data_IF_755030284757
#
_entry.id   IF_755030284757
#
_cell.length_a   1.000
_cell.length_b   1.000
_cell.length_c   1.000
_cell.angle_alpha   90.00
_cell.angle_beta   90.00
_cell.angle_gamma   90.00
#
_symmetry.space_group_name_H-M   'P 1'
#
loop_
_entity.id
_entity.type
_entity.pdbx_description
1 polymer ?
#
# COMPACT_ATOMS: atom_id res chain seq x y z
N UNK A 1 -11.88 -5.99 -4.84
CA UNK A 1 -11.43 -4.91 -3.73
C UNK A 1 -11.99 -4.59 -2.92
N UNK A 2 -12.97 -4.55 -2.14
CA UNK A 2 -13.92 -4.63 -1.17
C UNK A 2 -12.93 -5.70 0.23
N UNK A 3 -12.70 -6.51 -0.50
CA UNK A 3 -12.49 -7.44 0.56
C UNK A 3 -10.96 -7.97 0.89
N UNK A 4 -10.27 -7.07 -0.39
CA UNK A 4 -8.72 -6.91 -0.36
C UNK A 4 -8.43 -5.41 0.82
N UNK A 5 -9.71 -4.52 1.03
CA UNK A 5 -9.22 -3.44 1.76
C UNK A 5 -9.42 -3.76 2.95
N UNK A 6 -10.38 -4.56 3.71
CA UNK A 6 -10.54 -5.28 4.33
C UNK A 6 -10.04 -5.82 5.44
N UNK A 7 -9.00 -6.60 4.40
CA UNK A 7 -7.76 -7.85 5.29
C UNK A 7 -6.38 -6.70 4.93
N UNK A 8 -6.26 -6.39 4.13
CA UNK A 8 -4.68 -5.52 3.24
C UNK A 8 -3.91 -5.18 4.67
N UNK A 9 -4.24 -4.79 5.94
CA UNK A 9 -3.54 -4.28 6.93
C UNK A 9 -3.79 -5.67 7.78
N UNK A 10 -3.97 -6.71 8.16
CA UNK A 10 -4.22 -7.45 8.99
C UNK A 10 -3.00 -7.83 9.36
N UNK A 11 -1.72 -8.19 8.70
CA UNK A 11 -0.65 -8.23 9.04
C UNK A 11 -0.03 -7.67 10.16
N UNK A 12 -0.47 -6.11 10.20
CA UNK A 12 -0.13 -5.24 11.20
C UNK A 12 0.08 -5.91 12.32
N UNK A 13 -1.09 -6.62 13.44
CA UNK A 13 -0.96 -6.85 14.53
C UNK A 13 -0.22 -8.27 14.59
N UNK A 14 0.49 -9.03 13.58
CA UNK A 14 1.21 -10.18 13.91
C UNK A 14 2.73 -10.08 14.33
N UNK A 15 3.30 -10.75 15.15
CA UNK A 15 4.83 -10.70 15.82
C UNK A 15 5.59 -10.43 14.59
N UNK A 16 5.68 -11.18 13.74
CA UNK A 16 6.36 -11.04 12.79
C UNK A 16 6.70 -10.37 12.10
N UNK A 17 5.24 -9.02 11.77
CA UNK A 17 5.77 -7.60 11.06
C UNK A 17 6.36 -7.05 12.29
N UNK A 18 6.06 -6.71 13.40
CA UNK A 18 6.32 -6.27 14.58
C UNK A 18 7.95 -6.34 14.61
N UNK A 19 8.47 -7.16 14.41
CA UNK A 19 9.75 -7.86 14.12
C UNK A 19 10.64 -7.24 13.12
N UNK A 20 9.77 -7.63 12.11
CA UNK A 20 10.29 -7.31 10.50
C UNK A 20 9.13 -6.43 9.48
N UNK A 21 9.45 -5.26 9.58
CA UNK A 21 8.29 -4.61 9.30
C UNK A 21 8.53 -4.31 7.78
N UNK A 22 9.83 -4.42 7.09
CA UNK A 22 9.72 -4.93 5.74
C UNK A 22 8.84 -6.11 5.04
N UNK A 23 8.61 -7.01 5.98
CA UNK A 23 7.64 -7.99 5.75
C UNK A 23 6.17 -7.30 5.80
N UNK A 24 6.01 -6.21 5.49
CA UNK A 24 4.46 -5.91 5.57
C UNK A 24 3.78 -5.99 4.06
N UNK A 25 2.07 -6.48 3.93
CA UNK A 25 1.80 -6.98 2.93
C UNK A 25 2.37 -8.44 2.04
N UNK A 26 3.30 -8.96 2.72
CA UNK A 26 3.86 -10.33 2.27
C UNK A 26 3.88 -11.23 2.77
N UNK A 27 3.69 -11.30 4.15
CA UNK A 27 3.12 -11.75 5.24
C UNK A 27 1.29 -11.73 5.13
N UNK A 28 0.65 -10.80 5.27
CA UNK A 28 -0.46 -10.58 4.97
C UNK A 28 -0.74 -11.61 3.95
N UNK A 29 -0.46 -10.97 2.19
CA UNK A 29 -0.72 -12.21 1.19
C UNK A 29 -0.37 -13.75 1.62
N UNK A 30 0.63 -14.38 2.28
CA UNK A 30 1.15 -15.50 2.69
C UNK A 30 -0.49 -15.90 3.67
N UNK A 31 -0.68 -15.06 4.76
CA UNK A 31 -1.53 -15.56 5.59
C UNK A 31 -2.86 -15.90 4.59
N UNK A 32 -3.30 -14.99 4.23
CA UNK A 32 -4.27 -14.85 3.15
C UNK A 32 -4.57 -16.24 1.77
N UNK A 33 -3.52 -16.38 1.45
CA UNK A 33 -3.20 -17.32 0.65
C UNK A 33 -3.38 -18.79 1.62
N UNK A 34 -3.07 -19.06 2.45
CA UNK A 34 -3.24 -20.17 3.62
C UNK A 34 -4.70 -19.89 4.44
N UNK A 35 -5.54 -18.70 4.45
CA UNK A 35 -6.57 -19.24 4.63
C UNK A 35 -7.69 -19.14 3.53
N UNK A 36 -7.19 -19.81 2.39
CA UNK A 36 -8.06 -19.94 1.40
C UNK A 36 -9.11 -18.67 0.16
N UNK A 37 -8.22 -17.38 1.04
CA UNK A 37 -8.75 -16.29 0.36
C UNK A 37 -8.53 -16.12 -1.41
N UNK A 38 -8.94 -15.67 -2.48
CA UNK A 38 -9.26 -15.55 -3.53
C UNK A 38 -7.86 -14.81 -4.15
N UNK A 39 -7.57 -15.32 -5.13
CA UNK A 39 -6.21 -15.16 -5.77
C UNK A 39 -5.97 -13.54 -6.38
N UNK A 40 -7.46 -13.00 -6.39
CA UNK A 40 -6.84 -11.61 -6.49
C UNK A 40 -7.17 -10.56 -5.30
N UNK A 41 -7.46 -11.04 -4.08
CA UNK A 41 -7.50 -10.72 -2.93
C UNK A 41 -6.06 -11.13 -2.41
N UNK A 42 -5.47 -11.90 -2.58
CA UNK A 42 -3.94 -12.35 -2.13
C UNK A 42 -2.81 -10.93 -2.65
N UNK A 43 -3.16 -11.42 -4.09
CA UNK A 43 -2.16 -10.40 -5.15
C UNK A 43 -2.12 -8.98 -4.29
N UNK A 44 -3.62 -8.25 -4.40
CA UNK A 44 -4.15 -6.67 -3.59
C UNK A 44 -3.31 -7.00 -2.53
N UNK A 45 -3.32 -7.86 -1.70
CA UNK A 45 -2.94 -7.53 -0.29
C UNK A 45 -1.23 -7.54 -0.54
N UNK A 46 -0.46 -8.25 -1.13
CA UNK A 46 0.59 -7.99 -1.25
C UNK A 46 1.05 -6.63 -2.12
N UNK A 47 0.35 -6.61 -3.19
CA UNK A 47 0.95 -5.10 -3.68
C UNK A 47 0.14 -3.53 -3.24
N UNK A 48 -0.82 -3.34 -2.31
CA UNK A 48 -1.46 -2.75 -2.17
C UNK A 48 0.00 -1.19 -1.67
N UNK A 49 1.02 -2.01 -1.24
CA UNK A 49 2.14 -0.72 -0.87
C UNK A 49 2.74 -0.55 -1.86
N UNK A 50 3.00 -0.97 -3.29
CA UNK A 50 3.49 -0.77 -4.10
C UNK A 50 3.24 0.78 -4.99
N UNK A 51 4.00 1.38 -5.56
CA UNK A 51 5.60 0.81 -5.13
C UNK A 51 6.27 1.32 -4.01
N UNK A 52 7.02 0.00 -3.91
CA UNK A 52 7.82 0.39 -2.78
C UNK A 52 9.40 1.33 -2.51
N UNK A 53 9.74 1.54 -3.92
CA UNK A 53 10.60 2.81 -3.71
C UNK A 53 10.62 3.49 -5.11
N UNK A 54 11.48 4.39 -5.64
CA UNK A 54 11.09 5.21 -6.51
C UNK A 54 11.33 4.50 -8.17
N UNK A 55 11.99 3.02 -8.20
CA UNK A 55 12.53 2.82 -9.72
C UNK A 55 11.65 1.25 -9.35
N UNK A 56 11.25 0.95 -8.35
CA UNK A 56 10.55 -0.46 -8.19
C UNK A 56 9.09 -0.48 -8.79
N UNK A 57 8.61 -1.76 -8.79
CA UNK A 57 7.69 -2.25 -9.67
C UNK A 57 6.44 -1.57 -8.69
N UNK A 58 5.47 -1.62 -9.76
CA UNK A 58 3.96 -1.24 -9.67
C UNK A 58 3.01 -2.10 -9.66
N UNK A 59 1.87 -1.65 -8.84
CA UNK A 59 0.76 -3.38 -8.67
C UNK A 59 0.39 -3.63 -9.90
N UNK A 60 0.14 -4.54 -10.28
CA UNK A 60 -0.03 -5.05 -11.59
C UNK A 60 -1.86 -5.60 -11.23
N UNK A 61 -2.05 -6.16 -9.94
CA UNK A 61 -3.51 -6.15 -10.07
C UNK A 61 -4.34 -4.74 -9.65
N UNK A 62 -5.38 -4.96 -10.43
CA UNK A 62 -6.90 -3.53 -10.30
C UNK A 62 -6.88 -3.52 -8.76
N UNK A 63 -7.23 -5.32 -7.79
CA UNK A 63 -7.10 -4.76 -5.97
C UNK A 63 -6.00 -3.94 -6.01
N UNK A 64 -4.46 -4.04 -6.15
CA UNK A 64 -3.65 -4.01 -5.35
C UNK A 64 -3.48 -2.01 -5.69
N UNK A 65 -3.76 -1.84 -7.18
CA UNK A 65 -3.92 -0.34 -7.73
C UNK A 65 -4.80 0.53 -6.92
N UNK A 66 -6.25 -0.31 -6.79
CA UNK A 66 -7.32 0.80 -6.36
C UNK A 66 -7.23 1.54 -4.47
N UNK A 67 -6.61 -0.36 -3.88
CA UNK A 67 -6.63 -0.10 -2.79
C UNK A 67 -5.15 0.05 -2.41
N UNK A 68 -4.13 0.20 -3.11
CA UNK A 68 -3.01 1.18 -2.89
C UNK A 68 -2.87 2.56 -2.69
N UNK A 69 -4.02 3.22 -3.96
CA UNK A 69 -4.28 4.40 -3.77
C UNK A 69 -5.03 5.08 -2.74
N UNK A 70 -6.01 4.69 -2.73
CA UNK A 70 -6.86 5.00 -1.61
C UNK A 70 -6.06 4.59 -0.16
N UNK A 71 -5.25 3.73 0.25
CA UNK A 71 -4.26 3.81 1.29
C UNK A 71 -3.01 4.67 1.01
N UNK A 72 -2.72 5.12 -0.08
CA UNK A 72 -2.12 6.43 0.06
C UNK A 72 -2.59 7.24 0.20
N UNK A 73 -4.25 7.92 -0.39
CA UNK A 73 -4.76 9.01 -0.16
C UNK A 73 -4.98 9.43 1.53
N UNK A 74 -5.33 7.92 2.06
CA UNK A 74 -5.64 8.18 3.26
C UNK A 74 -4.35 8.59 4.09
N UNK A 75 -3.17 8.21 3.76
CA UNK A 75 -1.89 8.38 4.43
C UNK A 75 -1.74 10.23 4.72
N UNK A 76 -2.06 10.31 2.80
CA UNK A 76 -1.81 11.82 2.72
C UNK A 76 -2.76 12.84 3.59
N UNK A 77 -4.26 12.86 3.31
CA UNK A 77 -5.28 13.20 4.62
C UNK A 77 -4.68 13.03 6.31
N UNK A 78 -4.55 12.11 6.25
CA UNK A 78 -4.25 11.92 8.03
C UNK A 78 -2.70 12.86 8.16
N UNK A 79 -2.35 12.98 7.51
CA UNK A 79 -0.68 13.82 7.66
C UNK A 79 -0.79 15.33 7.56
N UNK A 80 -1.66 15.49 6.89
CA UNK A 80 -2.33 17.18 7.14
C UNK A 80 -2.66 17.43 7.83
N UNK A 81 -3.94 16.92 8.08
CA UNK A 81 -5.27 16.94 8.75
C UNK A 81 -4.20 17.18 10.39
N UNK A 82 -3.14 16.77 10.90
CA UNK A 82 -2.32 16.62 11.97
C UNK A 82 -1.24 18.07 11.77
N UNK A 83 -1.38 18.54 10.38
CA UNK A 83 -0.78 19.37 10.37
C UNK A 83 0.74 19.83 9.80
N UNK A 84 1.51 18.29 9.63
CA UNK A 84 2.31 17.80 9.72
C UNK A 84 3.07 17.51 7.87
N UNK A 85 2.75 18.75 7.59
CA UNK A 85 3.58 18.77 6.00
C UNK A 85 4.66 18.62 5.48
N UNK A 86 5.17 17.99 4.61
CA UNK A 86 6.50 17.67 3.73
C UNK A 86 7.24 19.21 3.96
N UNK A 87 8.16 19.74 4.39
CA UNK A 87 8.80 20.53 4.19
C UNK A 87 10.68 20.43 3.09
N UNK A 88 10.90 21.16 2.18
CA UNK A 88 11.57 21.15 1.35
C UNK A 88 12.56 19.51 0.76
N UNK A 89 13.25 19.05 1.20
CA UNK A 89 14.15 17.95 0.96
C UNK A 89 13.10 16.39 2.11
N UNK A 90 12.71 17.42 3.04
CA UNK A 90 12.49 16.10 4.63
C UNK A 90 10.50 15.50 4.29
N UNK A 91 10.72 14.16 4.55
CA UNK A 91 9.76 13.34 3.65
C UNK A 91 9.49 12.45 4.99
N UNK A 92 9.57 12.74 6.31
CA UNK A 92 9.25 11.47 6.92
C UNK A 92 7.91 10.58 7.50
N UNK A 93 6.95 11.44 7.17
CA UNK A 93 6.00 10.49 6.78
C UNK A 93 5.44 10.14 5.54
N UNK A 94 6.21 10.45 4.70
CA UNK A 94 6.58 9.19 3.44
C UNK A 94 5.08 10.03 2.36
N UNK A 95 4.86 11.44 2.53
CA UNK A 95 3.97 12.24 1.84
C UNK A 95 4.04 11.78 0.51
N UNK A 96 5.22 12.60 0.39
CA UNK A 96 5.49 12.66 -1.14
C UNK A 96 6.16 11.48 -1.75
N UNK A 97 6.38 10.42 -1.36
CA UNK A 97 6.29 9.19 -1.44
C UNK A 97 4.98 8.32 -2.06
N UNK A 98 3.95 8.64 -1.30
CA UNK A 98 2.79 8.49 -1.63
C UNK A 98 1.69 9.39 -2.90
N UNK A 99 1.93 10.41 -3.13
CA UNK A 99 1.89 11.14 -3.66
C UNK A 99 2.24 10.79 -5.21
N UNK A 100 3.93 10.59 -5.32
CA UNK A 100 4.33 10.08 -6.44
C UNK A 100 4.10 8.65 -7.08
N UNK A 101 3.58 7.74 -6.07
CA UNK A 101 2.98 6.36 -5.87
C UNK A 101 1.68 6.41 -6.80
N UNK A 102 0.70 7.12 -6.56
CA UNK A 102 -0.66 7.64 -6.71
C UNK A 102 -0.33 7.78 -7.97
N UNK A 103 0.63 9.33 -8.52
CA UNK A 103 0.65 9.58 -10.30
C UNK A 103 1.07 8.57 -10.54
N UNK A 104 2.38 8.04 -10.31
CA UNK A 104 3.12 6.86 -11.40
C UNK A 104 2.12 5.64 -11.77
N UNK A 105 1.06 5.21 -10.47
CA UNK A 105 0.31 4.05 -10.61
C UNK A 105 -0.80 4.91 -11.74
N UNK A 106 -1.18 6.01 -11.68
CA UNK A 106 -2.71 6.40 -12.11
C UNK A 106 -2.20 6.95 -14.38
N UNK A 107 -0.69 7.33 -13.94
CA UNK A 107 -0.31 7.68 -15.32
C UNK A 107 -0.16 6.29 -16.10
N UNK A 108 0.79 5.01 -15.41
CA UNK A 108 1.07 3.71 -15.98
C UNK A 108 0.45 2.75 -16.17
N UNK A 109 -0.24 3.06 -15.57
CA UNK A 109 -1.83 2.07 -15.98
C UNK A 109 -3.08 2.49 -16.15
N UNK A 110 -2.97 3.32 -17.07
CA UNK A 110 -3.75 4.11 -17.49
C UNK A 110 -5.19 4.52 -16.96
N UNK A 111 -4.80 4.51 -15.32
CA UNK A 111 -6.64 4.59 -14.79
C UNK A 111 -6.85 5.95 -14.86
N UNK A 112 -8.42 5.81 -14.39
CA UNK A 112 -8.94 7.35 -15.15
C UNK A 112 -10.55 7.32 -14.29
#
# INVERSE_FOLDING_TARGET
>A
VERTALLCKADLVTSLVFEFTELQGFIGSDYAFNAGEKPQVVQGIKEHYYPLGSDTELAESIEGQLVGIADKIDTIVAVFAEGKKPTGSADPLGVRRATLGIIKTVIQKDLK
#
